data_IF_674303337819
#
_entry.id   IF_674303337819
#
_cell.length_a   1.000
_cell.length_b   1.000
_cell.length_c   1.000
_cell.angle_alpha   90.00
_cell.angle_beta   90.00
_cell.angle_gamma   90.00
#
_symmetry.space_group_name_H-M   'P 1'
#
loop_
_entity.id
_entity.type
_entity.pdbx_description
1 polymer ?
#
# COMPACT_ATOMS: atom_id res chain seq x y z
N UNK A 1 5.36 -27.83 13.07
CA UNK A 1 5.54 -26.87 13.25
C UNK A 1 7.11 -26.60 13.00
N UNK A 2 7.27 -26.32 11.97
CA UNK A 2 8.62 -26.38 11.47
C UNK A 2 9.74 -24.90 11.48
N UNK A 3 9.79 -24.46 12.61
CA UNK A 3 10.99 -22.89 12.21
C UNK A 3 11.50 -23.43 11.24
N UNK A 4 11.70 -21.94 10.60
CA UNK A 4 12.67 -21.76 9.61
C UNK A 4 13.95 -21.52 10.48
N UNK A 5 15.07 -22.55 10.64
CA UNK A 5 16.37 -22.27 11.73
C UNK A 5 16.98 -21.06 10.23
N UNK A 6 17.35 -19.96 10.58
CA UNK A 6 18.00 -19.27 9.80
C UNK A 6 19.85 -19.96 9.84
N UNK A 7 20.64 -20.41 8.80
CA UNK A 7 21.25 -20.88 8.22
C UNK A 7 22.25 -19.62 8.95
N UNK A 8 23.50 -19.88 9.48
CA UNK A 8 24.69 -19.17 9.56
C UNK A 8 25.32 -18.82 8.55
N UNK A 9 26.27 -17.78 7.66
CA UNK A 9 27.83 -17.86 7.10
C UNK A 9 27.95 -19.11 6.26
N UNK A 10 28.49 -19.81 7.61
CA UNK A 10 29.50 -20.99 7.66
C UNK A 10 28.85 -21.97 6.81
N UNK A 11 27.27 -21.96 7.34
CA UNK A 11 26.74 -23.50 7.40
C UNK A 11 26.25 -23.42 5.51
N UNK A 12 25.86 -22.25 5.09
CA UNK A 12 25.87 -21.64 3.92
C UNK A 12 26.79 -22.36 3.38
N UNK A 13 27.76 -21.56 3.26
CA UNK A 13 29.52 -21.93 2.48
C UNK A 13 30.13 -23.57 2.55
N UNK A 14 29.36 -24.26 3.32
CA UNK A 14 29.34 -25.65 3.68
C UNK A 14 28.37 -25.84 2.92
N UNK A 15 27.04 -26.06 2.63
CA UNK A 15 26.25 -26.36 1.45
C UNK A 15 26.64 -26.03 0.14
N UNK A 16 26.95 -25.08 -0.39
CA UNK A 16 27.57 -24.45 -1.38
C UNK A 16 28.49 -25.65 -1.90
N UNK A 17 30.10 -25.29 -1.21
CA UNK A 17 30.87 -25.94 -1.57
C UNK A 17 30.81 -27.55 -1.14
N UNK A 18 30.34 -28.25 -0.74
CA UNK A 18 29.73 -29.48 -0.55
C UNK A 18 28.85 -30.40 -1.12
N UNK A 19 28.22 -29.15 -2.13
CA UNK A 19 26.81 -29.69 -2.98
C UNK A 19 26.09 -30.40 -2.18
N UNK A 20 25.91 -29.97 -0.67
CA UNK A 20 24.49 -30.09 0.05
C UNK A 20 22.94 -29.72 -0.09
N UNK A 21 22.69 -30.39 -0.29
CA UNK A 21 20.89 -30.19 -0.40
C UNK A 21 20.67 -28.66 0.55
N UNK A 22 20.11 -27.95 -0.17
CA UNK A 22 19.57 -26.98 0.43
C UNK A 22 18.07 -26.92 1.41
N UNK A 23 18.36 -27.14 3.32
CA UNK A 23 17.24 -27.24 3.60
C UNK A 23 16.14 -26.85 3.27
N UNK A 24 14.48 -27.20 3.60
CA UNK A 24 13.68 -27.03 3.21
C UNK A 24 13.84 -26.43 1.33
N UNK A 25 14.18 -26.72 0.74
CA UNK A 25 13.79 -26.55 -0.87
C UNK A 25 13.10 -27.85 -1.11
N UNK A 26 11.98 -27.62 -1.43
CA UNK A 26 10.51 -28.82 -2.04
C UNK A 26 10.83 -28.26 -3.51
N UNK A 27 11.11 -29.68 -4.03
CA UNK A 27 11.02 -29.90 -5.89
C UNK A 27 9.31 -29.29 -5.94
N UNK A 28 8.92 -28.29 -6.51
CA UNK A 28 7.65 -27.94 -7.28
C UNK A 28 7.37 -28.44 -8.81
N UNK A 29 6.50 -29.63 -9.40
CA UNK A 29 6.88 -29.75 -10.30
C UNK A 29 6.32 -29.06 -10.96
N UNK A 30 6.78 -28.20 -12.84
CA UNK A 30 6.16 -28.08 -13.72
C UNK A 30 5.16 -28.56 -13.95
N UNK A 31 4.15 -29.09 -13.62
CA UNK A 31 3.03 -28.79 -13.98
C UNK A 31 1.44 -28.27 -13.74
N UNK A 32 0.82 -27.68 -15.54
CA UNK A 32 -0.32 -27.24 -15.65
C UNK A 32 -1.32 -27.56 -15.15
N UNK A 33 -1.72 -27.17 -14.27
CA UNK A 33 -2.98 -28.45 -13.80
C UNK A 33 -4.09 -27.85 -14.69
N UNK A 34 -4.94 -28.62 -14.70
CA UNK A 34 -6.64 -28.63 -15.64
C UNK A 34 -7.05 -27.46 -14.77
N UNK A 35 -8.35 -26.75 -15.33
CA UNK A 35 -9.24 -25.96 -15.26
C UNK A 35 -10.38 -26.48 -14.17
N UNK A 36 -10.67 -27.57 -14.38
CA UNK A 36 -11.52 -28.55 -13.78
C UNK A 36 -11.08 -28.56 -12.39
N UNK A 37 -9.95 -28.89 -12.13
CA UNK A 37 -9.30 -29.09 -10.96
C UNK A 37 -9.87 -27.63 -9.59
N UNK A 38 -10.33 -26.59 -10.20
CA UNK A 38 -10.02 -25.44 -9.53
C UNK A 38 -11.16 -25.47 -8.34
N UNK A 39 -10.45 -25.22 -7.19
CA UNK A 39 -11.65 -24.66 -6.17
C UNK A 39 -12.34 -23.47 -6.27
N UNK A 40 -13.23 -23.61 -5.57
CA UNK A 40 -14.35 -22.75 -5.66
C UNK A 40 -13.99 -21.43 -4.17
N UNK A 41 -13.61 -20.16 -4.54
CA UNK A 41 -13.64 -19.59 -3.33
C UNK A 41 -14.79 -19.16 -2.41
N UNK A 42 -14.69 -20.12 -1.18
CA UNK A 42 -15.95 -20.16 -0.28
C UNK A 42 -15.61 -18.62 1.16
N UNK A 43 -14.61 -18.19 0.95
CA UNK A 43 -13.91 -17.12 1.43
C UNK A 43 -15.05 -15.85 1.26
N UNK A 44 -15.13 -15.28 2.58
CA UNK A 44 -15.98 -14.45 2.35
C UNK A 44 -15.04 -12.77 2.43
N UNK A 45 -15.07 -11.80 1.50
CA UNK A 45 -14.23 -10.54 0.96
C UNK A 45 -13.95 -9.94 2.04
N UNK A 46 -12.44 -10.45 2.37
CA UNK A 46 -11.79 -9.40 3.33
C UNK A 46 -12.10 -7.62 3.39
N UNK A 47 -12.81 -7.24 4.61
CA UNK A 47 -13.30 -5.98 4.80
C UNK A 47 -11.76 -5.09 4.50
N UNK A 48 -12.34 -3.84 3.32
CA UNK A 48 -10.90 -3.24 3.55
C UNK A 48 -11.27 -2.29 4.53
N UNK A 49 -9.39 -1.84 5.03
CA UNK A 49 -9.36 -1.32 6.72
C UNK A 49 -9.91 0.00 6.53
N UNK A 50 -10.12 0.28 6.14
CA UNK A 50 -11.34 1.40 6.17
C UNK A 50 -13.00 1.25 6.26
N UNK A 51 -13.71 0.11 6.24
CA UNK A 51 -14.70 -0.43 6.11
C UNK A 51 -15.35 -1.02 7.31
N UNK A 52 -13.90 -1.16 8.17
CA UNK A 52 -14.55 -1.48 9.84
C UNK A 52 -15.14 -0.51 10.16
N UNK A 53 -16.67 -0.77 10.76
CA UNK A 53 -17.48 -0.37 11.46
C UNK A 53 -16.82 0.21 12.85
N UNK A 54 -16.78 1.09 13.58
CA UNK A 54 -15.71 1.29 14.58
C UNK A 54 -16.25 0.45 15.83
N UNK A 55 -16.88 -0.50 15.62
CA UNK A 55 -17.26 -1.37 16.61
C UNK A 55 -16.82 -2.77 17.29
N UNK A 56 -16.04 -3.20 16.27
CA UNK A 56 -15.19 -4.50 16.14
C UNK A 56 -13.72 -4.28 16.23
N UNK A 57 -12.67 -4.88 17.06
CA UNK A 57 -11.58 -4.95 17.22
C UNK A 57 -10.70 -3.58 16.63
N UNK A 58 -10.40 -2.74 17.51
CA UNK A 58 -10.03 -1.49 18.00
C UNK A 58 -9.38 -1.21 19.40
N UNK A 59 -9.10 -2.48 20.29
CA UNK A 59 -8.21 -1.92 21.51
C UNK A 59 -7.06 -1.57 21.02
N UNK A 60 -6.62 -0.71 20.38
CA UNK A 60 -5.45 0.58 20.35
C UNK A 60 -5.94 0.94 21.66
N UNK A 61 -5.08 0.77 22.90
CA UNK A 61 -4.88 2.18 23.73
C UNK A 61 -3.58 3.05 23.60
N UNK A 62 -4.30 3.86 22.94
CA UNK A 62 -3.23 4.93 22.26
C UNK A 62 -4.74 6.50 23.09
N UNK A 63 -4.38 6.70 24.00
CA UNK A 63 -4.81 7.84 24.71
C UNK A 63 -4.30 8.88 24.01
N UNK A 64 -5.26 9.92 23.22
CA UNK A 64 -4.97 11.03 22.71
C UNK A 64 -6.89 11.41 22.00
N UNK A 65 -7.28 12.16 22.61
CA UNK A 65 -8.14 12.99 22.37
C UNK A 65 -8.88 13.11 21.07
N UNK A 66 -10.26 12.94 20.91
CA UNK A 66 -11.12 13.75 20.06
C UNK A 66 -10.67 14.30 18.99
N UNK A 67 -10.61 13.85 17.66
CA UNK A 67 -10.60 14.60 16.05
C UNK A 67 -11.85 14.23 15.47
N UNK A 68 -13.18 15.21 15.40
CA UNK A 68 -14.08 15.30 14.91
C UNK A 68 -13.45 15.29 13.30
N UNK A 69 -13.47 14.28 12.68
CA UNK A 69 -12.76 14.43 11.22
C UNK A 69 -13.85 14.68 10.12
N UNK A 70 -14.96 15.13 10.77
CA UNK A 70 -16.25 15.17 9.66
C UNK A 70 -15.97 16.90 9.50
N UNK A 71 -15.67 17.62 10.26
CA UNK A 71 -15.73 19.03 9.98
C UNK A 71 -14.90 19.92 9.23
N UNK A 72 -13.33 19.25 9.29
CA UNK A 72 -12.36 20.05 8.46
C UNK A 72 -12.45 19.99 7.06
N UNK A 73 -13.17 19.10 5.96
CA UNK A 73 -13.28 19.38 4.95
C UNK A 73 -14.02 20.68 4.56
N UNK A 74 -14.87 21.28 5.24
CA UNK A 74 -15.48 22.17 4.65
C UNK A 74 -15.20 23.56 4.57
N UNK A 75 -14.22 23.74 5.52
CA UNK A 75 -13.24 25.00 6.28
C UNK A 75 -12.00 25.21 5.11
N UNK A 76 -12.01 24.47 3.98
CA UNK A 76 -11.01 25.05 2.98
C UNK A 76 -11.51 26.07 2.23
N UNK A 77 -10.55 27.35 2.89
CA UNK A 77 -10.76 28.60 2.80
C UNK A 77 -11.27 28.83 1.15
N UNK A 78 -12.42 29.29 0.69
CA UNK A 78 -12.55 29.40 -0.90
C UNK A 78 -11.47 30.91 -1.48
N UNK A 79 -10.99 31.20 -0.04
CA UNK A 79 -9.80 32.58 -0.86
C UNK A 79 -8.57 31.32 -1.21
N UNK A 80 -8.34 30.38 -0.52
CA UNK A 80 -7.07 29.41 -0.73
C UNK A 80 -7.81 28.86 -2.40
N UNK A 81 -8.68 28.51 -2.33
CA UNK A 81 -9.53 27.80 -3.66
C UNK A 81 -9.25 28.73 -5.30
N UNK A 82 -9.52 29.80 -4.63
CA UNK A 82 -9.70 31.00 -6.27
C UNK A 82 -8.16 31.51 -6.14
N UNK A 83 -7.14 31.43 -5.07
CA UNK A 83 -5.87 31.44 -5.18
C UNK A 83 -5.10 30.54 -5.80
N UNK A 84 -5.46 29.15 -5.76
CA UNK A 84 -5.32 28.37 -6.81
C UNK A 84 -5.59 28.30 -8.25
N UNK A 85 -6.92 28.80 -8.72
CA UNK A 85 -7.30 29.14 -9.86
C UNK A 85 -6.86 30.15 -10.59
N UNK A 86 -6.46 31.12 -9.79
CA UNK A 86 -5.86 32.46 -10.45
C UNK A 86 -4.49 32.37 -10.93
N UNK A 87 -3.54 31.19 -9.63
CA UNK A 87 -2.47 30.97 -10.47
C UNK A 87 -2.09 29.99 -11.58
N UNK A 88 -3.26 28.62 -11.78
CA UNK A 88 -3.40 28.20 -12.61
C UNK A 88 -3.53 29.39 -14.17
N UNK A 89 -4.52 29.64 -14.08
CA UNK A 89 -4.95 30.78 -15.36
C UNK A 89 -3.61 31.66 -15.70
N UNK A 90 -3.05 32.41 -14.84
CA UNK A 90 -1.74 33.12 -15.08
C UNK A 90 -0.78 32.13 -15.92
N UNK A 91 -0.70 31.08 -15.57
CA UNK A 91 -0.17 30.21 -15.91
C UNK A 91 -0.07 30.02 -17.52
N UNK A 92 -1.20 29.68 -17.72
CA UNK A 92 -2.27 29.32 -19.17
C UNK A 92 -1.81 30.60 -19.41
N UNK A 93 -2.24 31.60 -19.43
CA UNK A 93 -2.04 33.13 -19.98
C UNK A 93 -0.18 33.58 -20.58
N UNK A 94 0.54 33.19 -19.62
CA UNK A 94 1.81 33.26 -19.92
C UNK A 94 2.55 32.34 -21.14
N UNK A 95 1.65 31.08 -21.02
CA UNK A 95 1.71 30.44 -22.24
C UNK A 95 1.49 30.95 -23.54
N UNK A 96 -0.08 31.41 -23.30
CA UNK A 96 -0.29 31.70 -24.56
C UNK A 96 -0.78 33.05 -25.39
N UNK A 97 -0.14 34.35 -24.45
CA UNK A 97 0.36 35.66 -24.79
C UNK A 97 1.55 36.14 -24.02
N UNK A 98 2.52 35.98 -24.06
CA UNK A 98 4.11 36.25 -23.80
C UNK A 98 4.31 38.05 -23.49
N UNK A 99 3.19 38.82 -24.20
CA UNK A 99 3.79 40.19 -24.57
C UNK A 99 3.17 41.10 -23.20
N UNK A 100 2.17 40.49 -22.22
CA UNK A 100 1.72 40.94 -21.43
C UNK A 100 2.30 41.38 -19.91
N UNK A 101 3.58 40.68 -19.66
CA UNK A 101 4.29 40.97 -18.60
C UNK A 101 5.03 42.06 -18.28
N UNK A 102 5.08 42.85 -18.60
CA UNK A 102 5.61 44.25 -18.87
C UNK A 102 4.54 45.33 -18.27
N UNK A 103 4.12 45.47 -16.98
CA UNK A 103 4.04 47.01 -16.47
C UNK A 103 3.81 47.12 -14.60
#
# INVERSE_FOLDING_TARGET
MSGGHELTYDEIVDHIVSDKPIPNVVEVPNITLDESLRSASEMAPRPKPWEKSAGDDLQIDMGRSDLSLGSAISDLDLDVMSKYQTMETELDNAMTNPENSQT
#
